data_IF_755043070916
#
_entry.id   IF_755043070916
#
_cell.length_a   1.000
_cell.length_b   1.000
_cell.length_c   1.000
_cell.angle_alpha   90.00
_cell.angle_beta   90.00
_cell.angle_gamma   90.00
#
_symmetry.space_group_name_H-M   'P 1'
#
loop_
_entity.id
_entity.type
_entity.pdbx_description
1 polymer ?
#
# COMPACT_ATOMS: atom_id res chain seq x y z
N UNK A 1 -9.56 -9.92 70.74
CA UNK A 1 -10.17 -10.74 69.52
C UNK A 1 -10.31 -10.08 68.01
N UNK A 2 -9.33 -8.70 68.10
CA UNK A 2 -10.15 -7.81 67.37
C UNK A 2 -8.69 -7.39 65.85
N UNK A 3 -7.97 -8.28 66.54
CA UNK A 3 -6.58 -7.89 65.93
C UNK A 3 -6.37 -8.88 64.33
N UNK A 4 -7.04 -9.76 64.57
CA UNK A 4 -7.05 -10.97 63.53
C UNK A 4 -7.98 -10.94 62.33
N UNK A 5 -9.68 -9.74 62.80
CA UNK A 5 -10.09 -9.68 61.73
C UNK A 5 -9.69 -9.03 60.65
N UNK A 6 -9.06 -8.13 60.62
CA UNK A 6 -8.34 -7.20 59.60
C UNK A 6 -7.48 -7.94 59.24
N UNK A 7 -6.64 -9.06 59.68
CA UNK A 7 -5.58 -9.55 58.09
C UNK A 7 -6.58 -10.58 57.45
N UNK A 8 -7.40 -11.32 57.72
CA UNK A 8 -7.95 -12.41 57.15
C UNK A 8 -9.13 -11.14 55.92
N UNK A 9 -9.38 -10.33 56.11
CA UNK A 9 -10.14 -9.15 55.11
C UNK A 9 -9.00 -8.79 54.04
N UNK A 10 -8.05 -8.62 54.71
CA UNK A 10 -6.78 -8.45 53.36
C UNK A 10 -6.23 -9.23 52.25
N UNK A 11 -6.49 -10.53 53.14
CA UNK A 11 -5.82 -11.98 52.51
C UNK A 11 -7.00 -12.41 51.58
N UNK A 12 -8.53 -12.16 51.38
CA UNK A 12 -9.69 -12.21 50.75
C UNK A 12 -9.37 -11.25 49.44
N UNK A 13 -8.96 -10.23 49.29
CA UNK A 13 -8.27 -9.53 48.33
C UNK A 13 -7.65 -10.03 47.21
N UNK A 14 -6.59 -10.58 47.83
CA UNK A 14 -5.67 -10.89 47.15
C UNK A 14 -5.68 -12.25 46.01
N UNK A 15 -7.04 -13.22 46.57
CA UNK A 15 -7.04 -14.15 45.93
C UNK A 15 -8.49 -13.75 44.78
N UNK A 16 -8.92 -12.52 44.36
CA UNK A 16 -9.71 -12.30 43.49
C UNK A 16 -9.33 -11.71 41.59
N UNK A 17 -7.79 -11.79 42.17
CA UNK A 17 -7.33 -11.39 41.17
C UNK A 17 -6.88 -12.48 40.11
N UNK A 18 -6.58 -13.71 40.12
CA UNK A 18 -6.52 -14.98 39.63
C UNK A 18 -7.06 -15.05 38.25
N UNK A 19 -8.50 -15.02 38.59
CA UNK A 19 -9.71 -15.36 37.80
C UNK A 19 -9.42 -14.17 36.52
N UNK A 20 -9.32 -12.85 37.05
CA UNK A 20 -9.46 -11.08 36.17
C UNK A 20 -8.20 -11.29 35.39
N UNK A 21 -7.12 -12.06 35.50
CA UNK A 21 -5.88 -12.07 34.90
C UNK A 21 -5.99 -13.04 33.51
N UNK A 22 -6.37 -13.98 33.79
CA UNK A 22 -7.06 -14.96 32.88
C UNK A 22 -7.58 -14.76 31.62
N UNK A 23 -8.70 -13.70 31.97
CA UNK A 23 -9.28 -13.30 31.06
C UNK A 23 -9.27 -11.78 30.52
N UNK A 24 -8.20 -11.39 30.76
CA UNK A 24 -7.84 -9.71 30.24
C UNK A 24 -6.40 -9.89 29.80
N UNK A 25 -5.32 -11.33 29.97
CA UNK A 25 -4.35 -11.56 29.24
C UNK A 25 -4.50 -11.16 27.65
N UNK A 26 -5.38 -11.92 27.34
CA UNK A 26 -5.91 -12.14 25.54
C UNK A 26 -5.77 -10.67 24.99
N UNK A 27 -6.53 -9.74 25.90
CA UNK A 27 -7.19 -8.55 25.57
C UNK A 27 -5.71 -7.60 25.52
N UNK A 28 -4.98 -7.94 26.14
CA UNK A 28 -3.72 -7.28 26.80
C UNK A 28 -2.68 -7.26 25.25
N UNK A 29 -2.57 -8.57 25.07
CA UNK A 29 -1.90 -9.36 24.18
C UNK A 29 -2.58 -8.47 22.52
N UNK A 30 -3.25 -8.44 22.51
CA UNK A 30 -4.04 -8.43 21.31
C UNK A 30 -4.16 -6.55 21.38
N UNK A 31 -4.13 -5.64 22.43
CA UNK A 31 -4.08 -4.51 22.17
C UNK A 31 -2.50 -3.99 22.05
N UNK A 32 -1.36 -4.91 22.59
CA UNK A 32 -0.20 -5.09 22.62
C UNK A 32 0.21 -4.71 20.64
N UNK A 33 -0.37 -6.01 20.24
CA UNK A 33 -0.28 -6.46 18.66
C UNK A 33 -1.03 -5.67 18.24
N UNK A 34 -1.83 -5.00 18.19
CA UNK A 34 -2.14 -3.75 17.65
C UNK A 34 -1.80 -2.49 17.13
N UNK A 35 -0.99 -2.13 18.84
CA UNK A 35 -0.21 -1.03 18.61
C UNK A 35 1.00 -1.49 18.05
N UNK A 36 1.72 -2.62 18.69
CA UNK A 36 3.05 -2.92 17.25
C UNK A 36 3.00 -3.09 16.13
N UNK A 37 1.56 -3.40 15.50
CA UNK A 37 1.38 -3.52 13.94
C UNK A 37 0.87 -1.93 13.48
N UNK A 38 0.55 -0.65 14.33
CA UNK A 38 0.36 0.76 14.15
C UNK A 38 1.80 1.34 14.00
N UNK A 39 2.71 0.86 14.59
CA UNK A 39 4.30 1.50 14.95
C UNK A 39 5.68 1.05 13.76
N UNK A 40 5.04 -0.49 13.82
CA UNK A 40 6.26 -1.32 13.24
C UNK A 40 5.61 -1.75 11.77
N UNK A 41 4.29 -1.96 11.38
CA UNK A 41 3.74 -2.29 10.69
C UNK A 41 3.04 -4.13 10.99
N UNK A 42 2.96 -4.25 10.18
CA UNK A 42 2.26 -5.56 9.92
C UNK A 42 3.21 -7.01 9.08
N UNK A 43 3.57 -8.00 9.73
CA UNK A 43 4.28 -9.10 9.09
C UNK A 43 3.62 -9.53 7.51
N UNK A 44 4.56 -9.52 6.68
CA UNK A 44 4.32 -9.72 5.62
C UNK A 44 4.02 -11.12 5.05
N UNK A 45 3.85 -11.77 5.86
CA UNK A 45 3.97 -13.41 5.89
C UNK A 45 2.87 -13.74 5.60
N UNK A 46 1.88 -13.52 5.36
CA UNK A 46 0.92 -14.51 5.38
C UNK A 46 0.11 -14.82 3.70
N UNK A 47 0.79 -14.39 2.55
CA UNK A 47 0.65 -14.30 1.22
C UNK A 47 2.00 -15.03 1.15
N UNK A 48 1.57 -16.39 0.52
CA UNK A 48 2.74 -17.31 0.07
C UNK A 48 2.26 -17.48 -1.14
N UNK A 49 4.13 -17.94 -2.45
CA UNK A 49 3.79 -18.28 -3.46
C UNK A 49 3.15 -19.20 -3.87
N UNK A 50 2.83 -20.53 -3.38
CA UNK A 50 1.72 -21.43 -3.35
C UNK A 50 0.30 -21.09 -3.75
N UNK A 51 0.25 -19.96 -2.76
CA UNK A 51 -1.38 -19.28 -2.58
C UNK A 51 -1.08 -18.98 -3.91
N UNK A 52 -0.37 -17.88 -4.31
CA UNK A 52 -0.81 -17.41 -5.56
C UNK A 52 -1.11 -18.07 -6.74
N UNK A 53 0.06 -19.38 -6.76
CA UNK A 53 0.15 -20.29 -7.67
C UNK A 53 -1.29 -21.02 -8.00
N UNK A 54 -1.50 -21.17 -6.98
CA UNK A 54 -3.27 -21.63 -7.19
C UNK A 54 -4.56 -20.83 -7.46
N UNK A 55 -3.88 -19.73 -7.64
CA UNK A 55 -5.32 -18.62 -8.06
C UNK A 55 -4.87 -18.64 -9.42
N UNK A 56 -6.38 -19.10 -10.33
CA UNK A 56 -6.92 -18.61 -12.11
C UNK A 56 -6.52 -17.24 -12.79
N UNK A 57 -6.14 -16.30 -11.66
CA UNK A 57 -6.66 -15.44 -12.18
C UNK A 57 -5.41 -13.72 -12.29
N UNK A 58 -4.67 -13.21 -12.98
CA UNK A 58 -3.94 -12.08 -12.51
C UNK A 58 -4.09 -11.93 -11.45
N UNK A 59 -2.83 -11.73 -10.41
CA UNK A 59 -2.91 -10.69 -9.06
C UNK A 59 -1.83 -10.05 -8.86
N UNK A 60 -1.82 -9.37 -8.11
CA UNK A 60 -0.83 -8.37 -7.36
C UNK A 60 -1.10 -8.46 -5.81
N UNK A 61 -0.04 -8.21 -5.22
CA UNK A 61 0.26 -8.07 -3.95
C UNK A 61 0.24 -6.12 -3.45
N UNK A 62 -1.01 -6.09 -2.89
CA UNK A 62 -1.02 -3.98 -2.05
C UNK A 62 -0.36 -4.31 -0.76
N UNK A 63 0.46 -3.22 -0.54
CA UNK A 63 0.84 -2.59 0.57
C UNK A 63 0.28 -1.43 1.08
N UNK A 64 -0.49 -0.91 1.80
CA UNK A 64 -0.79 0.58 2.46
C UNK A 64 0.44 0.84 3.55
N UNK A 65 0.98 2.24 3.15
CA UNK A 65 1.62 2.08 4.41
C UNK A 65 2.24 1.45 5.02
N UNK A 66 1.80 1.08 6.27
CA UNK A 66 2.81 0.30 7.52
C UNK A 66 1.57 -0.87 7.58
N UNK A 67 0.05 -0.92 6.96
CA UNK A 67 -0.96 -1.73 6.92
C UNK A 67 -0.38 -2.92 6.61
N UNK A 68 -1.23 -4.17 6.70
CA UNK A 68 -0.78 -5.59 5.81
C UNK A 68 -0.71 -5.59 4.53
N UNK A 69 -0.21 -6.63 4.32
CA UNK A 69 0.04 -7.14 2.59
C UNK A 69 -1.21 -7.52 2.31
N UNK A 70 -2.22 -7.00 1.63
CA UNK A 70 -3.27 -7.61 0.64
C UNK A 70 -2.74 -8.31 -0.68
N UNK A 71 -4.01 -8.85 -0.92
CA UNK A 71 -4.02 -9.48 -2.70
C UNK A 71 -5.16 -8.92 -3.42
N UNK A 72 -4.61 -8.66 -4.53
CA UNK A 72 -5.68 -7.90 -5.56
C UNK A 72 -5.70 -8.73 -6.50
N UNK A 73 -6.64 -8.70 -7.11
CA UNK A 73 -7.44 -10.27 -8.24
C UNK A 73 -7.53 -8.96 -9.10
N UNK A 74 -7.03 -9.25 -10.92
CA UNK A 74 -7.35 -8.57 -11.76
C UNK A 74 -8.73 -8.75 -12.20
N UNK A 75 -9.95 -7.67 -11.75
CA UNK A 75 -11.14 -7.93 -12.53
C UNK A 75 -11.43 -7.46 -13.88
N UNK A 76 -10.91 -6.65 -14.78
CA UNK A 76 -11.10 -6.45 -16.01
C UNK A 76 -10.00 -5.32 -16.73
N UNK A 77 -9.76 -5.93 -17.84
CA UNK A 77 -9.02 -4.97 -18.33
C UNK A 77 -9.77 -4.40 -19.50
N UNK A 78 -9.26 -2.77 -19.88
CA UNK A 78 -10.29 -2.27 -20.53
C UNK A 78 -8.91 -0.94 -21.43
N UNK A 79 -8.90 -1.59 -22.68
CA UNK A 79 -7.63 -0.76 -23.26
C UNK A 79 -6.29 -0.84 -22.53
N UNK A 80 -5.68 -0.11 -22.08
CA UNK A 80 -4.32 0.00 -21.07
C UNK A 80 -5.10 0.30 -19.62
N UNK A 81 -6.29 0.24 -19.25
CA UNK A 81 -6.53 0.31 -17.54
C UNK A 81 -6.82 -0.93 -17.40
N UNK A 82 -6.66 -1.55 -16.23
CA UNK A 82 -6.94 -2.44 -15.39
C UNK A 82 -7.53 -1.74 -14.27
N UNK A 83 -8.41 -3.04 -13.63
CA UNK A 83 -9.32 -3.02 -12.67
C UNK A 83 -8.72 -4.39 -11.66
N UNK A 84 -8.49 -3.57 -10.83
CA UNK A 84 -7.44 -4.36 -9.18
C UNK A 84 -8.57 -4.28 -8.23
N UNK A 85 -9.21 -5.48 -7.31
CA UNK A 85 -9.69 -5.83 -6.42
C UNK A 85 -9.46 -6.49 -5.87
N UNK A 86 -9.63 -5.70 -4.14
CA UNK A 86 -9.25 -6.86 -2.97
C UNK A 86 -10.28 -7.37 -2.61
N UNK A 87 -10.77 -8.40 -1.44
CA UNK A 87 -10.90 -8.94 -0.51
C UNK A 87 -12.16 -8.00 0.34
N UNK A 88 -11.27 -6.76 0.64
CA UNK A 88 -11.66 -6.04 1.75
C UNK A 88 -12.57 -4.84 1.09
N UNK A 89 -12.62 -5.09 -0.13
CA UNK A 89 -13.20 -3.56 -1.14
C UNK A 89 -12.21 -2.87 -1.43
N UNK A 90 -11.27 -2.57 -1.67
CA UNK A 90 -10.17 -0.93 -2.37
C UNK A 90 -10.63 -1.95 -3.86
N UNK A 91 -10.35 -0.87 -4.40
CA UNK A 91 -10.68 -0.76 -5.91
C UNK A 91 -9.71 0.39 -6.30
N UNK A 92 -8.53 -0.98 -7.30
CA UNK A 92 -7.41 0.32 -7.94
C UNK A 92 -7.77 0.42 -9.65
N UNK A 93 -7.80 1.33 -9.98
CA UNK A 93 -7.60 1.17 -11.86
C UNK A 93 -6.31 1.95 -11.90
N UNK A 94 -5.46 0.92 -12.29
CA UNK A 94 -4.22 0.94 -12.51
C UNK A 94 -4.11 1.07 -14.34
N UNK A 95 -3.10 2.44 -14.80
CA UNK A 95 -2.69 2.25 -16.08
C UNK A 95 -1.28 2.40 -15.99
N UNK A 96 -1.13 1.33 -17.26
CA UNK A 96 0.38 1.21 -17.55
C UNK A 96 1.28 1.52 -15.88
N UNK A 97 1.05 0.44 -15.02
CA UNK A 97 1.63 0.84 -14.15
C UNK A 97 1.43 1.99 -12.80
N UNK A 98 0.74 2.53 -13.20
CA UNK A 98 0.13 4.12 -12.28
C UNK A 98 -1.33 3.85 -11.63
N UNK A 99 -1.41 4.39 -10.90
CA UNK A 99 -2.97 4.30 -9.84
C UNK A 99 -3.23 4.97 -10.28
N UNK A 100 -4.85 5.58 -11.24
CA UNK A 100 -5.28 6.69 -11.76
C UNK A 100 -6.50 6.89 -11.10
N UNK A 101 -7.36 5.83 -10.60
CA UNK A 101 -8.82 6.07 -9.61
C UNK A 101 -8.31 4.87 -8.52
N UNK A 102 -8.94 5.30 -7.43
CA UNK A 102 -9.48 4.27 -6.26
C UNK A 102 -10.89 4.29 -6.13
N UNK A 103 -11.02 3.40 -5.52
CA UNK A 103 -12.54 3.25 -4.05
C UNK A 103 -12.19 2.26 -3.20
N UNK A 104 -13.18 2.72 -2.15
CA UNK A 104 -13.40 1.57 -0.76
C UNK A 104 -12.02 2.38 0.00
N UNK A 105 -11.62 3.30 -0.06
CA UNK A 105 -10.59 4.16 0.98
C UNK A 105 -11.40 5.68 1.43
N UNK A 106 -10.34 5.94 2.61
CA UNK A 106 -11.00 7.46 3.19
C UNK A 106 -10.93 8.69 2.78
N UNK A 107 -9.84 8.59 1.13
CA UNK A 107 -9.71 9.91 0.80
C UNK A 107 -9.61 9.37 -1.21
N UNK A 108 -10.28 8.82 -1.99
CA UNK A 108 -10.49 7.95 -2.92
C UNK A 108 -9.77 8.95 -4.29
N UNK A 109 -8.77 9.03 -4.86
CA UNK A 109 -8.37 9.65 -6.72
C UNK A 109 -9.78 9.25 -7.21
N UNK A 110 -10.60 10.29 -7.97
CA UNK A 110 -11.52 9.81 -8.64
C UNK A 110 -11.18 10.43 -9.98
N UNK A 111 -10.46 11.26 -9.96
CA UNK A 111 -9.73 11.72 -11.75
C UNK A 111 -7.92 12.17 -11.72
N UNK A 112 -7.08 11.55 -12.43
CA UNK A 112 -6.21 11.79 -13.21
C UNK A 112 -5.98 12.29 -14.17
N UNK A 113 -5.46 13.40 -14.20
CA UNK A 113 -5.23 13.89 -15.92
C UNK A 113 -3.68 14.38 -15.63
N UNK A 114 -3.00 13.02 -16.65
CA UNK A 114 -1.42 13.62 -17.40
C UNK A 114 -1.46 13.31 -19.09
N UNK A 115 0.20 14.25 -19.05
CA UNK A 115 0.19 14.09 -20.58
C UNK A 115 0.82 12.30 -20.68
N UNK A 116 1.44 11.61 -19.63
CA UNK A 116 3.10 10.72 -19.49
C UNK A 116 1.28 9.62 -19.62
N UNK A 117 2.12 9.12 -20.51
CA UNK A 117 0.80 7.60 -20.54
C UNK A 117 1.52 6.29 -20.24
N UNK A 118 3.21 6.16 -20.47
CA UNK A 118 3.84 5.10 -19.98
C UNK A 118 5.05 5.25 -20.22
N UNK A 119 6.33 4.25 -19.81
CA UNK A 119 7.91 4.46 -19.49
C UNK A 119 8.10 4.23 -20.73
N UNK A 120 7.83 3.78 -21.92
CA UNK A 120 8.18 3.40 -23.24
C UNK A 120 9.70 4.30 -23.39
N UNK A 121 9.12 5.52 -23.62
CA UNK A 121 10.26 6.49 -24.18
C UNK A 121 10.64 7.37 -22.86
N UNK A 122 11.13 7.00 -21.79
CA UNK A 122 11.84 7.29 -20.43
C UNK A 122 12.86 8.76 -20.88
N UNK A 123 13.66 8.29 -21.56
CA UNK A 123 14.59 9.17 -21.69
C UNK A 123 13.97 10.80 -22.53
N UNK A 124 12.84 10.81 -22.96
CA UNK A 124 12.36 11.89 -23.09
C UNK A 124 11.60 12.72 -22.56
N UNK A 125 11.41 11.92 -21.41
CA UNK A 125 10.82 12.22 -19.84
C UNK A 125 11.99 12.88 -19.41
N UNK A 126 13.06 12.85 -19.18
CA UNK A 126 14.35 13.52 -18.70
C UNK A 126 14.32 14.88 -18.25
N UNK A 127 14.64 15.59 -17.61
CA UNK A 127 15.37 16.94 -17.40
C UNK A 127 13.84 17.61 -18.04
N UNK A 128 12.68 17.55 -17.66
CA UNK A 128 11.71 18.21 -18.30
C UNK A 128 10.59 17.63 -16.61
N UNK A 129 9.91 18.92 -16.90
CA UNK A 129 8.58 18.62 -15.64
C UNK A 129 7.44 18.65 -16.37
N UNK A 130 6.19 18.31 -16.02
CA UNK A 130 5.28 17.98 -16.25
C UNK A 130 4.22 18.09 -15.22
N UNK A 131 3.12 18.83 -15.59
CA UNK A 131 1.59 19.23 -14.99
C UNK A 131 0.93 17.75 -14.84
N UNK A 132 0.60 17.57 -13.66
CA UNK A 132 -0.77 16.48 -13.68
C UNK A 132 -1.88 17.44 -12.60
N UNK A 133 -3.04 16.58 -12.52
CA UNK A 133 -4.07 17.32 -12.40
C UNK A 133 -4.68 16.29 -11.25
N UNK A 134 -4.98 15.94 -9.76
CA UNK A 134 -5.61 15.07 -8.96
C UNK A 134 -6.74 15.74 -8.56
N UNK A 135 -7.89 14.71 -8.66
CA UNK A 135 -9.15 15.16 -8.31
C UNK A 135 -9.40 14.18 -6.80
N UNK A 136 -10.05 14.44 -5.92
CA UNK A 136 -10.43 13.49 -4.69
C UNK A 136 -11.77 14.01 -3.90
N UNK A 137 -12.46 12.40 -3.98
CA UNK A 137 -13.86 12.69 -3.35
C UNK A 137 -13.81 13.16 -2.10
N UNK A 138 -13.33 12.73 -0.69
CA UNK A 138 -13.21 13.32 0.28
C UNK A 138 -11.74 13.64 0.87
N UNK A 139 -11.33 14.91 1.71
CA UNK A 139 -11.91 15.88 1.20
C UNK A 139 -12.01 15.93 0.00
N UNK A 140 -13.23 17.06 -0.18
CA UNK A 140 -13.38 17.06 -2.12
C UNK A 140 -12.30 18.34 -2.37
N UNK A 141 -11.83 17.70 -3.61
CA UNK A 141 -10.33 18.79 -4.07
C UNK A 141 -10.26 18.46 -5.31
N UNK A 142 -10.72 19.31 -6.05
CA UNK A 142 -10.93 19.19 -7.92
C UNK A 142 -9.33 19.72 -8.23
N UNK A 143 -8.67 18.98 -9.22
CA UNK A 143 -7.89 19.67 -10.21
C UNK A 143 -6.68 20.59 -9.40
N UNK A 144 -6.05 19.64 -8.14
CA UNK A 144 -4.90 19.72 -7.78
C UNK A 144 -3.79 19.37 -8.51
N UNK A 145 -2.64 20.55 -9.33
CA UNK A 145 -2.07 20.60 -9.52
C UNK A 145 -0.44 20.40 -8.85
N UNK A 146 -0.15 19.03 -9.63
CA UNK A 146 0.98 18.72 -9.29
C UNK A 146 2.02 18.79 -10.25
N UNK A 147 3.35 19.11 -10.19
CA UNK A 147 4.60 18.70 -10.60
C UNK A 147 5.55 17.89 -10.90
N UNK A 148 5.87 17.32 -11.88
CA UNK A 148 6.58 15.79 -12.19
C UNK A 148 7.42 15.58 -12.82
N UNK A 149 8.84 15.40 -12.07
CA UNK A 149 10.17 14.96 -12.86
C UNK A 149 10.16 13.78 -12.84
N UNK A 150 11.29 12.98 -13.41
CA UNK A 150 11.64 12.14 -13.72
C UNK A 150 12.97 11.66 -13.46
N UNK A 151 13.75 10.57 -13.05
CA UNK A 151 15.19 10.28 -12.51
C UNK A 151 14.83 8.82 -13.14
N UNK A 152 15.65 8.37 -14.13
CA UNK A 152 16.34 7.17 -14.44
C UNK A 152 17.43 6.41 -13.42
N UNK A 153 17.52 5.44 -12.79
CA UNK A 153 18.03 4.99 -11.87
C UNK A 153 19.13 3.40 -12.22
N UNK A 154 18.43 3.56 -12.87
CA UNK A 154 19.19 2.10 -13.90
C UNK A 154 19.02 0.86 -12.97
N UNK A 155 19.31 -0.34 -13.41
CA UNK A 155 18.94 -1.66 -13.53
C UNK A 155 19.22 -1.90 -11.61
N UNK A 156 18.07 -2.82 -11.28
CA UNK A 156 18.36 -2.82 -9.49
C UNK A 156 17.70 -4.00 -9.51
N UNK A 157 17.85 -5.11 -8.96
CA UNK A 157 17.83 -7.13 -8.21
C UNK A 157 16.68 -6.94 -7.43
N UNK A 158 15.17 -7.44 -7.78
CA UNK A 158 14.03 -7.02 -6.85
C UNK A 158 13.85 -8.74 -6.67
N UNK A 159 13.66 -8.98 -5.38
CA UNK A 159 13.39 -10.27 -5.07
C UNK A 159 11.94 -10.34 -4.63
N UNK A 160 11.04 -11.15 -5.28
CA UNK A 160 9.74 -11.64 -5.35
C UNK A 160 9.24 -12.68 -5.12
N UNK A 161 8.80 -13.10 -3.74
CA UNK A 161 8.74 -14.59 -3.04
C UNK A 161 10.51 -14.91 -3.53
N UNK A 162 10.86 -16.04 -3.64
CA UNK A 162 11.94 -16.48 -4.30
C UNK A 162 12.67 -16.07 -5.55
N UNK A 163 11.86 -15.38 -6.33
CA UNK A 163 12.27 -15.39 -7.75
C UNK A 163 13.49 -13.55 -7.49
N UNK A 164 14.24 -14.04 -8.16
CA UNK A 164 14.79 -12.20 -8.70
C UNK A 164 14.89 -12.20 -10.28
N UNK A 165 14.29 -10.95 -10.18
CA UNK A 165 14.05 -10.19 -11.35
C UNK A 165 15.06 -8.92 -10.87
N UNK A 166 15.58 -9.00 -12.61
CA UNK A 166 16.77 -7.39 -13.17
C UNK A 166 15.86 -6.62 -13.45
N UNK A 167 15.25 -5.38 -12.65
CA UNK A 167 14.48 -4.42 -13.14
C UNK A 167 15.34 -3.09 -13.30
N UNK A 168 14.44 -2.19 -14.03
CA UNK A 168 14.94 -0.96 -14.27
C UNK A 168 14.38 0.36 -12.86
N UNK A 169 14.82 0.49 -12.24
CA UNK A 169 13.92 2.07 -11.35
C UNK A 169 14.15 3.24 -12.27
N UNK A 170 12.64 3.60 -12.20
CA UNK A 170 12.22 5.15 -12.64
C UNK A 170 12.13 5.52 -11.14
N UNK A 171 12.26 6.76 -10.91
CA UNK A 171 11.96 7.85 -9.92
C UNK A 171 11.16 8.58 -10.41
N UNK A 172 10.05 9.57 -10.19
CA UNK A 172 9.04 10.22 -10.38
C UNK A 172 8.85 11.07 -9.15
N UNK A 173 9.53 12.35 -8.73
CA UNK A 173 9.53 13.18 -8.28
C UNK A 173 8.25 14.27 -8.20
N UNK A 174 7.37 14.00 -7.52
CA UNK A 174 5.76 15.22 -7.96
C UNK A 174 5.95 16.15 -6.57
N UNK A 175 5.32 16.86 -6.95
CA UNK A 175 5.27 18.33 -5.72
C UNK A 175 4.18 19.03 -6.47
N UNK A 176 3.62 19.47 -4.87
CA UNK A 176 2.91 19.97 -4.82
C UNK A 176 3.32 21.63 -4.31
N UNK A 177 3.12 23.02 -4.86
CA UNK A 177 3.89 23.78 -4.02
C UNK A 177 2.73 24.71 -3.01
N UNK A 178 1.37 24.17 -3.67
CA UNK A 178 0.45 24.79 -2.58
C UNK A 178 0.07 24.52 -1.58
N UNK A 179 0.05 22.85 -1.40
CA UNK A 179 0.33 22.64 -0.28
C UNK A 179 1.76 22.20 1.01
N UNK A 180 2.60 22.29 0.00
CA UNK A 180 4.09 21.77 0.50
C UNK A 180 4.16 20.53 0.65
N UNK A 181 3.56 20.09 -0.51
CA UNK A 181 3.45 18.37 -0.83
C UNK A 181 4.78 17.54 -1.80
N UNK A 182 5.68 17.12 -1.21
CA UNK A 182 6.24 16.12 -2.11
C UNK A 182 5.99 14.74 -2.01
N UNK A 183 6.32 14.00 -2.54
CA UNK A 183 6.73 12.68 -3.24
C UNK A 183 7.59 11.82 -3.96
N UNK A 184 8.39 10.91 -3.89
CA UNK A 184 9.03 10.24 -4.94
C UNK A 184 8.34 8.82 -5.10
N UNK A 185 7.88 8.78 -6.26
CA UNK A 185 7.19 7.65 -6.63
C UNK A 185 8.11 6.84 -7.45
N UNK A 186 7.79 5.37 -7.34
CA UNK A 186 9.32 4.46 -7.32
C UNK A 186 8.65 3.45 -8.06
N UNK A 187 8.92 3.10 -10.01
CA UNK A 187 8.37 2.39 -10.69
C UNK A 187 9.96 1.44 -11.19
N UNK A 188 9.87 0.06 -10.83
CA UNK A 188 10.46 -0.88 -11.52
C UNK A 188 9.95 -1.91 -12.41
N UNK A 189 10.71 -1.33 -13.71
CA UNK A 189 10.12 -2.03 -14.82
C UNK A 189 10.57 -2.84 -15.96
N UNK A 190 10.06 -4.16 -16.15
CA UNK A 190 11.31 -5.02 -17.06
C UNK A 190 11.48 -4.66 -18.44
N UNK A 191 11.90 -5.16 -18.79
CA UNK A 191 12.81 -5.50 -20.88
C UNK A 191 11.44 -4.65 -21.27
N UNK A 192 10.88 -4.93 -21.35
CA UNK A 192 8.79 -4.71 -21.73
C UNK A 192 8.48 -3.60 -21.64
N UNK A 193 8.89 -2.83 -20.57
CA UNK A 193 8.36 -1.80 -20.20
C UNK A 193 7.07 -1.72 -19.07
N UNK A 194 6.52 -2.85 -18.85
CA UNK A 194 5.56 -3.78 -17.71
C UNK A 194 6.04 -2.83 -16.45
N UNK A 195 5.84 -2.50 -15.25
CA UNK A 195 5.67 -2.03 -14.32
C UNK A 195 5.42 -3.32 -13.38
N UNK A 196 6.57 -3.92 -12.64
CA UNK A 196 6.37 -5.12 -11.91
C UNK A 196 6.04 -4.55 -10.25
N UNK A 197 6.49 -3.51 -9.99
CA UNK A 197 6.50 -3.45 -8.58
C UNK A 197 6.51 -1.70 -8.41
N UNK A 198 5.43 -1.02 -7.68
CA UNK A 198 5.79 0.34 -7.62
C UNK A 198 5.42 0.95 -6.39
N UNK A 199 5.92 1.84 -5.78
CA UNK A 199 5.63 2.64 -4.35
C UNK A 199 5.10 3.83 -5.10
N UNK A 200 3.94 4.38 -4.70
CA UNK A 200 3.06 5.10 -5.46
C UNK A 200 2.35 6.13 -4.28
N UNK A 201 2.54 6.99 -4.19
CA UNK A 201 1.70 7.70 -3.50
C UNK A 201 1.06 9.45 -4.41
N UNK A 202 -0.09 9.12 -4.21
CA UNK A 202 -1.02 9.88 -4.85
C UNK A 202 -1.86 11.03 -4.14
N UNK A 203 -1.99 10.87 -3.24
CA UNK A 203 -2.54 11.46 -2.17
C UNK A 203 -1.89 12.30 -1.22
N UNK A 204 -1.76 13.74 -0.60
CA UNK A 204 -1.17 13.96 0.33
C UNK A 204 -1.40 13.49 2.34
N UNK A 205 -2.97 13.05 2.42
CA UNK A 205 -3.40 12.25 3.31
C UNK A 205 -3.11 10.81 3.72
N UNK A 206 -2.92 10.16 2.71
CA UNK A 206 -2.80 8.92 2.64
C UNK A 206 -1.36 8.67 2.54
N UNK A 207 -1.13 7.62 2.95
CA UNK A 207 -0.01 6.77 3.38
C UNK A 207 0.37 6.48 1.24
N UNK A 208 1.55 5.49 1.31
CA UNK A 208 2.02 5.52 -0.17
C UNK A 208 1.90 3.58 -0.06
N UNK A 209 1.48 3.65 -1.63
CA UNK A 209 1.17 1.93 -1.69
C UNK A 209 1.99 1.52 -2.51
N UNK A 210 2.53 0.01 -2.21
CA UNK A 210 3.37 -0.65 -2.93
C UNK A 210 2.51 -1.23 -3.49
N UNK A 211 2.49 -1.51 -4.81
CA UNK A 211 1.96 -3.34 -5.43
C UNK A 211 3.30 -3.76 -6.08
N UNK A 212 2.95 -5.05 -6.47
CA UNK A 212 3.66 -6.12 -6.92
C UNK A 212 2.85 -6.88 -7.49
N UNK A 213 3.37 -6.88 -8.75
CA UNK A 213 2.53 -8.08 -9.74
C UNK A 213 3.07 -8.94 -9.67
N UNK A 214 2.49 -10.41 -9.22
CA UNK A 214 2.50 -11.62 -8.60
C UNK A 214 2.37 -12.31 -10.02
N UNK A 215 1.02 -12.57 -10.44
CA UNK A 215 1.31 -13.22 -12.06
C UNK A 215 0.82 -11.93 -12.63
N UNK A 216 1.17 -12.21 -14.31
CA UNK A 216 0.90 -11.07 -15.18
C UNK A 216 -0.69 -11.72 -15.65
N UNK A 217 -1.13 -10.45 -16.32
CA UNK A 217 -2.29 -10.97 -17.03
C UNK A 217 -1.79 -11.62 -18.58
N UNK A 218 -3.12 -12.54 -18.97
CA UNK A 218 -3.04 -13.36 -19.97
C UNK A 218 -3.52 -12.31 -21.39
N UNK A 219 -2.76 -11.84 -21.67
CA UNK A 219 -2.96 -11.22 -22.87
C UNK A 219 -3.39 -11.99 -23.92
#
# INVERSE_FOLDING_TARGET
>A
MLKYSHLIFLLIIFSGCASLANNVAPAYADAYKAIRNAVVGFDDSGITKEMIDKIPYASSLLKIGKGPQGLLILESISSSRETWISADGVYLVVENGRIIKTAGLNNNLIDYISPIKDFRNINELLGRTYKYYYSYDYPELRDLKVEAQFKLKGKQEIKIFDEVYDLILIEEEITNHYLGWSFINKYWIDEEYNVIKSVQKFSPILPEFTMVVTKKPSR
#
